data_IF_092432580599
#
_entry.id   IF_092432580599
#
_cell.length_a   1.000
_cell.length_b   1.000
_cell.length_c   1.000
_cell.angle_alpha   90.00
_cell.angle_beta   90.00
_cell.angle_gamma   90.00
#
_symmetry.space_group_name_H-M   'P 1'
#
loop_
_entity.id
_entity.type
_entity.pdbx_description
1 polymer ?
#
# COMPACT_ATOMS: atom_id res chain seq x y z
N UNK A 1 -30.55 -1.85 -75.98
CA UNK A 1 -29.78 -1.01 -75.12
C UNK A 1 -29.41 -2.60 -73.87
N UNK A 2 -27.52 -2.87 -74.01
CA UNK A 2 -26.97 -3.91 -73.17
C UNK A 2 -26.97 -3.45 -71.84
N UNK A 3 -27.26 -4.25 -70.96
CA UNK A 3 -26.53 -3.70 -69.62
C UNK A 3 -25.93 -5.39 -68.72
N UNK A 4 -24.73 -5.10 -68.37
CA UNK A 4 -23.70 -6.20 -68.21
C UNK A 4 -23.83 -5.90 -66.49
N UNK A 5 -23.82 -7.40 -65.98
CA UNK A 5 -23.53 -7.53 -64.49
C UNK A 5 -22.29 -8.25 -63.85
N UNK A 6 -22.01 -7.30 -63.61
CA UNK A 6 -20.54 -7.11 -63.15
C UNK A 6 -20.50 -7.81 -61.12
N UNK A 7 -19.88 -8.87 -61.23
CA UNK A 7 -20.23 -8.99 -59.59
C UNK A 7 -18.74 -9.15 -58.89
N UNK A 8 -18.47 -8.23 -57.99
CA UNK A 8 -17.30 -8.00 -57.03
C UNK A 8 -17.87 -8.72 -56.09
N UNK A 9 -16.29 -9.55 -55.75
CA UNK A 9 -16.32 -10.82 -54.83
C UNK A 9 -16.14 -9.68 -53.76
N UNK A 10 -16.51 -10.41 -52.86
CA UNK A 10 -16.11 -9.68 -51.28
C UNK A 10 -15.17 -10.50 -50.33
N UNK A 11 -14.06 -10.08 -50.31
CA UNK A 11 -13.05 -10.29 -49.30
C UNK A 11 -13.10 -9.96 -48.10
N UNK A 12 -13.84 -10.56 -47.58
CA UNK A 12 -14.08 -10.40 -45.65
C UNK A 12 -12.33 -10.59 -45.18
N UNK A 13 -11.71 -9.91 -44.72
CA UNK A 13 -10.40 -9.93 -43.86
C UNK A 13 -10.51 -9.90 -42.45
N UNK A 14 -11.54 -10.76 -41.39
CA UNK A 14 -11.31 -10.59 -40.16
C UNK A 14 -10.59 -10.87 -39.16
N UNK A 15 -9.53 -9.31 -39.19
CA UNK A 15 -8.67 -9.14 -38.62
C UNK A 15 -8.83 -9.70 -36.53
N UNK A 16 -8.26 -10.60 -36.16
CA UNK A 16 -8.32 -10.82 -34.70
C UNK A 16 -7.63 -9.65 -34.37
N UNK A 17 -8.29 -8.97 -33.31
CA UNK A 17 -7.38 -8.26 -31.94
C UNK A 17 -6.59 -9.00 -30.99
N UNK A 18 -5.75 -9.11 -30.89
CA UNK A 18 -5.37 -10.17 -29.45
C UNK A 18 -5.20 -9.31 -28.50
N UNK A 19 -6.99 -8.97 -27.48
CA UNK A 19 -6.90 -8.47 -26.39
C UNK A 19 -5.73 -8.94 -25.77
N UNK A 20 -4.94 -7.99 -24.88
CA UNK A 20 -4.05 -7.97 -23.69
C UNK A 20 -5.04 -8.71 -22.72
N UNK A 21 -4.87 -9.65 -21.90
CA UNK A 21 -5.66 -9.69 -20.66
C UNK A 21 -4.82 -9.20 -19.59
N UNK A 22 -5.15 -8.01 -19.12
CA UNK A 22 -4.56 -7.82 -17.45
C UNK A 22 -4.27 -9.43 -17.08
N UNK A 23 -2.68 -9.30 -16.54
CA UNK A 23 -2.34 -10.47 -15.67
C UNK A 23 -3.02 -9.91 -14.39
N UNK A 24 -4.25 -11.33 -14.09
CA UNK A 24 -4.77 -11.34 -13.24
C UNK A 24 -3.96 -12.13 -11.87
N UNK A 25 -2.79 -10.81 -11.40
CA UNK A 25 -1.64 -11.46 -10.30
C UNK A 25 -2.67 -12.68 -9.47
N UNK A 26 -3.29 -14.07 -9.80
CA UNK A 26 -3.29 -15.21 -8.43
C UNK A 26 -2.28 -15.17 -7.80
N UNK A 27 -1.56 -14.25 -6.77
CA UNK A 27 -1.21 -14.52 -5.89
C UNK A 27 -1.00 -16.33 -5.19
N UNK A 28 -0.36 -16.84 -5.64
CA UNK A 28 0.34 -18.28 -4.62
C UNK A 28 0.23 -18.19 -3.37
N UNK A 29 -0.88 -18.95 -2.73
CA UNK A 29 -0.78 -19.19 -1.13
C UNK A 29 0.45 -18.34 -1.09
N UNK A 30 0.35 -16.96 -0.15
CA UNK A 30 1.79 -16.41 -0.09
C UNK A 30 1.84 -16.65 1.22
N UNK A 31 2.66 -17.87 1.89
CA UNK A 31 3.18 -18.26 2.93
C UNK A 31 4.12 -16.75 3.60
N UNK A 32 4.29 -16.61 5.12
CA UNK A 32 4.96 -15.88 5.50
C UNK A 32 6.25 -15.69 4.82
N UNK A 33 6.89 -16.78 5.40
CA UNK A 33 8.10 -16.75 4.42
C UNK A 33 8.41 -17.27 3.16
N UNK A 34 9.48 -16.32 2.61
CA UNK A 34 9.51 -16.58 1.13
C UNK A 34 10.94 -16.55 0.18
N UNK A 35 11.37 -17.41 -0.84
CA UNK A 35 12.87 -16.82 -1.51
C UNK A 35 13.62 -15.10 -1.66
N UNK A 36 12.20 -14.47 -1.10
CA UNK A 36 12.51 -13.25 -1.86
C UNK A 36 12.66 -11.91 -0.30
N UNK A 37 12.90 -11.06 -0.77
CA UNK A 37 13.64 -10.17 0.09
C UNK A 37 12.29 -9.86 1.03
N UNK A 38 12.72 -10.01 2.62
CA UNK A 38 11.19 -9.63 3.27
C UNK A 38 12.16 -8.64 4.40
N UNK A 39 11.32 -7.87 4.61
CA UNK A 39 11.87 -6.66 5.91
C UNK A 39 11.62 -5.76 6.26
N UNK A 40 11.45 -4.79 7.00
CA UNK A 40 11.13 -3.95 8.07
C UNK A 40 9.71 -4.80 8.69
N UNK A 41 10.02 -5.44 9.44
CA UNK A 41 8.47 -5.68 9.96
C UNK A 41 8.21 -5.15 11.03
N UNK A 42 6.96 -4.97 11.58
CA UNK A 42 5.92 -4.45 12.07
C UNK A 42 5.08 -5.44 12.84
N UNK A 43 4.80 -5.40 14.41
CA UNK A 43 4.04 -6.58 15.23
C UNK A 43 2.58 -5.45 14.89
N UNK A 44 1.16 -6.06 14.91
CA UNK A 44 -0.07 -5.30 15.79
C UNK A 44 0.31 -5.27 17.37
N UNK A 45 -0.27 -4.57 17.74
CA UNK A 45 -0.51 -4.11 19.75
C UNK A 45 -1.03 -5.85 19.93
N UNK A 46 -1.79 -6.81 19.13
CA UNK A 46 -2.46 -7.73 20.10
C UNK A 46 -1.81 -8.68 19.48
N UNK A 47 -0.41 -8.70 18.63
CA UNK A 47 -0.06 -9.70 18.27
C UNK A 47 -0.32 -10.72 16.79
N UNK A 48 -1.61 -10.19 16.12
CA UNK A 48 -2.01 -10.93 15.15
C UNK A 48 -1.76 -10.30 13.83
N UNK A 49 -0.87 -9.32 13.65
CA UNK A 49 -0.82 -9.00 11.97
C UNK A 49 0.49 -8.85 12.04
N UNK A 50 1.46 -8.95 10.97
CA UNK A 50 2.84 -8.64 10.56
C UNK A 50 2.68 -8.08 9.79
N UNK A 51 2.38 -6.48 9.20
CA UNK A 51 2.75 -5.97 7.93
C UNK A 51 4.82 -6.17 7.70
N UNK A 52 4.90 -6.20 6.27
CA UNK A 52 6.30 -6.02 6.17
C UNK A 52 6.49 -5.68 4.89
N UNK A 53 8.16 -5.44 4.30
CA UNK A 53 7.97 -4.92 3.06
C UNK A 53 8.48 -6.54 2.12
N UNK A 54 8.32 -6.66 0.65
CA UNK A 54 8.46 -7.96 0.25
C UNK A 54 8.72 -7.47 -1.59
N UNK A 55 9.56 -8.14 -1.72
CA UNK A 55 10.28 -7.80 -3.52
C UNK A 55 9.12 -8.74 -3.66
N UNK A 56 8.68 -9.75 -3.20
CA UNK A 56 7.61 -11.04 -4.11
C UNK A 56 7.05 -10.30 -5.44
N UNK A 57 6.60 -8.97 -5.34
CA UNK A 57 5.56 -8.18 -6.56
C UNK A 57 6.43 -8.18 -7.87
N UNK A 58 6.51 -7.00 -8.76
CA UNK A 58 7.40 -6.13 -9.55
C UNK A 58 8.07 -5.69 -8.76
N UNK A 59 7.65 -4.87 -7.83
CA UNK A 59 8.31 -3.50 -6.92
C UNK A 59 8.40 -4.24 -5.94
N UNK A 60 9.18 -3.30 -5.10
CA UNK A 60 8.74 -3.56 -3.33
C UNK A 60 7.65 -2.94 -2.96
N UNK A 61 7.33 -3.87 -2.09
CA UNK A 61 5.43 -3.60 -2.32
C UNK A 61 5.41 -4.34 -0.09
N UNK A 62 4.21 -3.32 0.14
CA UNK A 62 4.09 -3.51 1.80
C UNK A 62 3.10 -4.56 1.58
N UNK A 63 3.22 -5.89 2.52
CA UNK A 63 2.34 -7.14 3.11
C UNK A 63 1.80 -7.14 4.20
N UNK A 64 0.99 -7.62 4.16
CA UNK A 64 0.35 -8.13 5.85
C UNK A 64 0.01 -9.28 5.72
N UNK A 65 0.31 -10.17 7.38
CA UNK A 65 -0.19 -11.51 7.09
C UNK A 65 -0.80 -11.72 8.44
N UNK A 66 -1.53 -12.56 8.30
CA UNK A 66 -2.58 -12.65 9.64
C UNK A 66 -1.93 -14.05 10.02
N UNK A 67 -1.59 -14.02 11.65
CA UNK A 67 -0.50 -14.95 12.41
C UNK A 67 -1.95 -15.64 12.42
N UNK A 68 -3.30 -15.27 12.90
CA UNK A 68 -4.02 -16.28 13.19
C UNK A 68 -4.71 -17.01 12.04
N UNK A 69 -5.19 -16.46 11.39
CA UNK A 69 -5.36 -17.03 9.82
C UNK A 69 -4.43 -17.77 8.61
N UNK A 70 -3.07 -17.33 9.19
CA UNK A 70 -1.86 -17.95 8.26
C UNK A 70 -1.97 -17.90 6.95
N UNK A 71 -2.60 -16.35 6.67
CA UNK A 71 -2.67 -15.46 5.61
C UNK A 71 -2.49 -14.25 4.82
N UNK A 72 -2.15 -13.66 3.56
CA UNK A 72 -1.84 -12.87 3.43
C UNK A 72 -3.24 -11.85 3.26
N UNK A 73 -3.39 -10.88 3.65
CA UNK A 73 -4.44 -9.73 4.31
C UNK A 73 -4.04 -9.02 2.67
N UNK A 74 -5.39 -8.55 2.11
CA UNK A 74 -5.51 -7.53 1.08
C UNK A 74 -5.34 -6.36 1.29
N UNK A 75 -4.30 -5.46 0.90
CA UNK A 75 -4.09 -4.13 1.11
C UNK A 75 -4.40 -2.99 0.00
N UNK A 76 -5.25 -3.30 -0.20
CA UNK A 76 -6.12 -2.70 -1.79
C UNK A 76 -6.11 -1.12 -1.49
N UNK A 77 -5.12 -0.93 -2.93
CA UNK A 77 -4.90 0.62 -2.98
C UNK A 77 -3.64 0.78 -2.05
N UNK A 78 -3.31 0.01 -1.32
CA UNK A 78 -1.37 1.06 -0.50
C UNK A 78 -1.07 0.83 -1.74
N UNK A 79 -0.76 -0.20 -1.95
CA UNK A 79 0.52 -0.19 -2.71
C UNK A 79 -0.02 0.37 -4.30
N UNK A 80 0.63 1.68 -4.38
CA UNK A 80 0.90 2.53 -5.54
C UNK A 80 1.98 2.33 -6.48
N UNK A 81 1.91 2.27 -8.19
CA UNK A 81 2.74 2.63 -9.12
C UNK A 81 3.50 3.27 -8.48
N UNK A 82 4.73 3.93 -8.94
CA UNK A 82 5.92 4.76 -8.99
C UNK A 82 5.96 5.73 -7.41
N UNK A 83 5.28 4.42 -6.48
CA UNK A 83 5.62 5.48 -4.51
C UNK A 83 6.40 4.24 -4.05
N UNK A 84 6.97 5.12 -3.70
CA UNK A 84 8.31 3.99 -2.81
C UNK A 84 7.87 4.10 -1.26
N UNK A 85 7.54 2.87 -0.35
CA UNK A 85 6.71 2.55 0.50
C UNK A 85 7.78 2.46 1.46
N UNK A 86 7.71 2.30 2.70
CA UNK A 86 8.95 2.23 3.76
C UNK A 86 8.53 2.38 5.24
N UNK A 87 9.27 1.68 6.30
CA UNK A 87 8.92 1.78 7.30
C UNK A 87 7.79 1.89 8.05
N UNK A 88 7.10 0.75 7.83
CA UNK A 88 5.38 0.62 8.62
C UNK A 88 5.79 0.04 10.14
N UNK A 89 4.18 1.04 10.51
CA UNK A 89 4.04 0.92 11.94
C UNK A 89 2.30 0.54 11.90
N UNK A 90 2.53 -0.43 13.14
CA UNK A 90 1.15 -1.07 13.52
C UNK A 90 0.24 -0.25 14.78
N UNK A 91 -0.66 0.01 14.41
CA UNK A 91 -1.83 0.37 15.74
C UNK A 91 -2.01 -1.11 16.51
N UNK A 92 -2.55 -0.91 17.70
CA UNK A 92 -3.59 -2.34 18.33
C UNK A 92 -3.90 -3.33 17.73
N UNK A 93 -4.84 -3.31 17.17
CA UNK A 93 -5.97 -4.40 16.38
C UNK A 93 -5.04 -4.42 14.51
N UNK A 94 -4.02 -3.33 14.77
CA UNK A 94 -3.51 -2.91 13.16
C UNK A 94 -4.54 -2.94 12.04
N UNK A 95 -5.89 -2.15 12.83
CA UNK A 95 -6.51 -1.79 11.50
C UNK A 95 -5.65 -0.13 11.53
N UNK A 96 -5.12 0.30 12.02
CA UNK A 96 -3.97 1.38 11.26
C UNK A 96 -3.16 0.83 11.03
N UNK A 97 -2.13 1.67 9.87
CA UNK A 97 -0.67 1.46 9.35
C UNK A 97 -0.20 2.34 8.98
N UNK A 98 0.70 3.09 9.56
CA UNK A 98 1.74 4.25 9.29
C UNK A 98 2.98 3.98 8.33
N UNK A 99 2.91 4.64 7.14
CA UNK A 99 3.98 4.26 6.77
C UNK A 99 4.76 5.69 5.57
N UNK A 100 5.85 5.34 5.08
CA UNK A 100 6.18 6.43 4.66
C UNK A 100 6.24 6.35 3.07
N UNK A 101 5.63 7.17 2.40
CA UNK A 101 5.33 7.19 1.05
C UNK A 101 5.97 7.96 0.15
N UNK A 102 6.81 8.18 -0.82
CA UNK A 102 7.74 8.91 -1.28
C UNK A 102 7.35 8.81 -2.93
N UNK A 103 7.07 10.43 -3.51
CA UNK A 103 6.77 10.34 -4.78
C UNK A 103 7.44 11.24 -5.33
N UNK A 104 8.24 10.93 -6.67
CA UNK A 104 9.34 12.36 -7.54
C UNK A 104 10.29 12.48 -6.05
N UNK A 105 10.62 11.83 -5.10
CA UNK A 105 11.42 12.27 -4.16
C UNK A 105 11.08 13.17 -2.84
N UNK A 106 10.01 13.39 -3.00
CA UNK A 106 8.64 14.01 -1.62
C UNK A 106 8.05 12.59 -0.83
N UNK A 107 8.95 12.53 0.05
CA UNK A 107 8.21 11.67 1.30
C UNK A 107 7.10 12.28 2.27
N UNK A 108 6.05 11.54 2.56
CA UNK A 108 5.38 11.79 3.33
C UNK A 108 4.89 10.59 4.34
N UNK A 109 4.58 11.12 5.71
CA UNK A 109 3.35 10.29 6.50
C UNK A 109 2.61 9.60 6.04
N UNK A 110 1.65 8.53 5.61
CA UNK A 110 0.90 8.29 5.57
C UNK A 110 0.41 7.24 6.73
N UNK A 111 -0.94 7.01 6.60
CA UNK A 111 -1.58 6.96 7.42
C UNK A 111 -3.40 5.75 6.52
N UNK A 112 -2.63 4.51 6.44
CA UNK A 112 -3.80 3.50 5.76
C UNK A 112 -4.91 3.21 6.93
N UNK A 113 -6.16 3.70 6.39
CA UNK A 113 -6.87 2.55 7.59
C UNK A 113 -7.56 1.09 6.61
N UNK A 114 -7.25 0.14 7.24
CA UNK A 114 -7.92 -1.05 6.53
C UNK A 114 -9.28 -1.29 6.46
N UNK A 115 -9.70 -0.56 7.75
CA UNK A 115 -11.72 -0.92 7.52
C UNK A 115 -12.12 -0.02 5.84
N UNK A 116 -11.75 1.03 5.83
CA UNK A 116 -12.11 1.99 4.78
C UNK A 116 -11.42 1.96 3.40
N UNK A 117 -9.81 1.19 3.27
CA UNK A 117 -9.42 0.81 2.73
C UNK A 117 -9.06 2.38 1.97
N UNK A 118 -8.71 2.90 2.71
CA UNK A 118 -8.03 4.28 2.07
C UNK A 118 -7.16 4.63 3.17
N UNK A 119 -5.40 5.32 1.99
CA UNK A 119 -4.41 6.21 2.82
C UNK A 119 -5.16 7.52 2.60
N UNK A 120 -4.44 8.45 4.08
CA UNK A 120 -4.36 9.68 3.84
C UNK A 120 -3.21 10.42 4.66
N UNK A 121 -2.48 11.38 3.64
CA UNK A 121 -1.42 12.22 3.97
C UNK A 121 -1.81 12.77 5.58
N UNK A 122 -0.76 12.56 7.00
CA UNK A 122 -0.80 13.20 7.87
C UNK A 122 0.51 14.10 8.05
N UNK A 123 1.23 14.37 6.90
CA UNK A 123 2.11 15.42 6.69
C UNK A 123 1.65 15.85 5.25
N UNK A 124 1.10 16.54 4.59
CA UNK A 124 0.84 17.43 3.80
C UNK A 124 1.29 18.61 3.69
N UNK A 125 2.50 18.34 2.30
CA UNK A 125 3.41 19.75 2.16
C UNK A 125 4.34 19.87 3.49
N UNK A 126 4.34 18.91 4.18
CA UNK A 126 5.49 19.28 5.31
C UNK A 126 7.50 19.00 4.10
N UNK A 127 7.98 20.17 4.24
CA UNK A 127 9.19 20.51 3.97
C UNK A 127 10.18 20.11 4.69
N UNK A 128 10.44 18.87 4.80
CA UNK A 128 11.68 18.16 5.95
C UNK A 128 12.25 16.88 5.45
N UNK A 129 13.33 16.31 5.13
CA UNK A 129 13.07 14.54 5.97
C UNK A 129 12.56 14.23 6.76
N UNK A 130 11.59 12.96 6.28
CA UNK A 130 11.01 12.24 7.53
C UNK A 130 11.46 10.80 7.57
N UNK A 131 11.74 9.98 9.06
CA UNK A 131 11.76 9.19 9.18
C UNK A 131 11.38 8.30 10.20
N UNK A 132 11.06 6.86 10.17
CA UNK A 132 10.98 6.34 11.29
C UNK A 132 9.73 6.58 11.94
N UNK A 133 8.72 6.68 11.19
CA UNK A 133 7.30 6.66 11.73
C UNK A 133 6.89 5.64 12.60
N UNK A 134 6.38 5.78 14.00
CA UNK A 134 5.12 5.42 15.02
C UNK A 134 3.75 5.26 15.52
N UNK A 135 3.41 4.64 15.16
CA UNK A 135 1.83 4.89 15.77
C UNK A 135 1.70 4.02 17.13
N UNK A 136 0.30 5.26 17.68
CA UNK A 136 0.52 4.74 19.15
C UNK A 136 -0.77 3.85 19.32
N UNK A 137 -0.98 2.55 20.29
CA UNK A 137 -1.67 1.61 20.03
C UNK A 137 -3.55 1.77 20.26
N UNK A 138 -3.40 3.03 20.58
CA UNK A 138 -4.91 3.75 19.95
C UNK A 138 -5.20 4.52 18.81
N UNK A 139 -3.73 4.64 18.14
CA UNK A 139 -4.10 5.13 16.78
C UNK A 139 -4.11 6.77 16.77
N UNK A 140 -4.29 7.80 17.90
CA UNK A 140 -4.19 8.63 17.88
C UNK A 140 -2.62 9.49 18.00
N UNK A 141 -1.67 8.78 18.01
CA UNK A 141 -0.33 9.97 17.88
C UNK A 141 0.23 9.30 17.04
N UNK A 142 1.46 10.29 16.25
CA UNK A 142 2.51 9.30 15.67
C UNK A 142 3.67 10.07 15.88
N UNK A 143 4.97 9.36 16.45
CA UNK A 143 6.04 10.19 15.99
C UNK A 143 7.09 9.57 15.40
N UNK A 144 7.96 10.70 14.98
CA UNK A 144 8.89 10.43 13.61
C UNK A 144 9.83 11.56 13.93
N UNK A 145 11.32 10.84 13.40
CA UNK A 145 12.22 11.70 13.11
C UNK A 145 12.30 12.69 11.94
N UNK A 146 12.47 13.49 12.00
CA UNK A 146 12.30 14.83 11.16
C UNK A 146 13.93 16.01 10.95
N UNK A 147 14.77 16.40 9.89
CA UNK A 147 15.71 17.37 9.88
C UNK A 147 15.27 18.71 10.38
N UNK A 148 14.45 18.79 9.96
CA UNK A 148 13.23 19.96 9.78
C UNK A 148 14.19 21.75 10.66
N UNK A 149 15.10 21.26 11.55
CA UNK A 149 15.77 22.52 11.83
C UNK A 149 17.19 22.51 11.66
N UNK A 150 17.60 21.49 10.83
CA UNK A 150 18.54 21.06 10.78
C UNK A 150 19.68 20.10 11.46
N UNK A 151 19.33 19.58 12.12
CA UNK A 151 19.62 18.06 13.33
C UNK A 151 18.22 17.24 13.24
N UNK A 152 18.39 15.95 13.47
CA UNK A 152 16.96 15.23 12.87
C UNK A 152 16.73 15.35 14.84
N UNK A 153 15.12 15.57 14.80
CA UNK A 153 14.36 15.60 16.09
C UNK A 153 13.02 14.76 16.07
N UNK A 154 12.74 14.44 17.00
CA UNK A 154 11.77 13.80 17.08
C UNK A 154 10.41 14.52 17.44
N UNK A 155 9.56 14.03 16.52
CA UNK A 155 8.21 15.15 16.62
C UNK A 155 7.43 14.47 16.72
N UNK A 156 5.81 14.72 17.65
CA UNK A 156 4.48 14.45 17.82
C UNK A 156 3.35 15.07 17.21
N UNK A 157 2.72 14.38 15.95
CA UNK A 157 1.35 14.33 15.81
C UNK A 157 0.40 13.65 16.20
N UNK A 158 -0.44 14.46 16.51
CA UNK A 158 -1.60 14.34 17.51
C UNK A 158 -2.89 14.25 16.28
N UNK A 159 -3.56 13.32 15.82
CA UNK A 159 -4.82 13.12 15.28
C UNK A 159 -6.10 14.11 15.26
N UNK A 160 -6.01 14.27 16.81
CA UNK A 160 -7.05 14.93 17.40
C UNK A 160 -7.87 13.80 18.07
N UNK A 161 -9.01 14.70 18.88
CA UNK A 161 -9.93 13.97 19.35
C UNK A 161 -10.96 13.21 18.49
N UNK A 162 -11.50 13.87 17.47
CA UNK A 162 -12.15 13.32 16.64
C UNK A 162 -12.08 12.28 15.56
N UNK A 163 -10.99 11.78 15.52
CA UNK A 163 -10.68 10.51 14.96
C UNK A 163 -11.71 9.19 15.65
N UNK A 164 -12.02 8.16 14.76
CA UNK A 164 -11.88 6.62 15.20
C UNK A 164 -10.39 6.15 16.00
N UNK A 165 -10.81 5.76 17.11
CA UNK A 165 -9.59 5.13 18.30
C UNK A 165 -9.09 3.70 17.37
N UNK A 166 -8.32 2.86 17.33
CA UNK A 166 -8.40 1.70 17.66
C UNK A 166 -8.14 0.87 19.06
N UNK A 167 -9.44 0.85 19.37
CA UNK A 167 -9.73 0.06 20.78
C UNK A 167 -10.23 -1.05 20.68
N UNK A 168 -9.34 -2.01 21.18
CA UNK A 168 -10.01 -3.49 21.85
C UNK A 168 -11.00 -3.59 21.67
N UNK A 169 -11.64 -4.63 20.98
CA UNK A 169 -13.32 -4.64 20.99
C UNK A 169 -14.39 -3.92 20.73
N UNK A 170 -13.73 -2.58 19.56
CA UNK A 170 -15.08 -1.75 19.32
C UNK A 170 -15.55 -0.49 20.26
#
# INVERSE_FOLDING_TARGET
>A
MQKWLSWTIGLSLTGMLVACSPTNQQFAPAILNSRYTDEQPALSGDGRFIAFLSNRGSDRQMLMYDLQKRELVDLLRLNQQEVIIESPSLSYTGRYLVYLASTQGRTEIKLYDRVTKRSQSLTPGYVSWLRNPSISADGRYIVFETSRRGQWDIEVLDRGPNIELDIPNG
#
